data_IF_468869956954
#
_entry.id   IF_468869956954
#
_cell.length_a   1.000
_cell.length_b   1.000
_cell.length_c   1.000
_cell.angle_alpha   90.00
_cell.angle_beta   90.00
_cell.angle_gamma   90.00
#
_symmetry.space_group_name_H-M   'P 1'
#
loop_
_entity.id
_entity.type
_entity.pdbx_description
1 polymer ?
#
# COMPACT_ATOMS: atom_id res chain seq x y z
N UNK A 1 22.35 -29.05 14.36
CA UNK A 1 21.25 -27.99 14.69
C UNK A 1 19.94 -27.70 13.84
N UNK A 2 20.47 -28.00 12.62
CA UNK A 2 19.06 -27.97 12.33
C UNK A 2 17.57 -28.72 12.28
N UNK A 3 17.68 -30.12 12.57
CA UNK A 3 16.93 -31.08 13.21
C UNK A 3 16.48 -30.58 14.25
N UNK A 4 16.72 -30.05 15.46
CA UNK A 4 16.11 -29.46 16.61
C UNK A 4 15.38 -28.57 16.52
N UNK A 5 15.30 -27.37 15.61
CA UNK A 5 14.09 -26.59 15.30
C UNK A 5 13.05 -27.50 14.58
N UNK A 6 13.10 -27.97 13.94
CA UNK A 6 12.00 -28.51 12.89
C UNK A 6 11.70 -29.78 14.32
N UNK A 7 12.37 -30.39 15.28
CA UNK A 7 11.50 -31.26 16.29
C UNK A 7 10.63 -29.87 17.34
N UNK A 8 11.61 -28.62 17.68
CA UNK A 8 10.65 -27.68 18.44
C UNK A 8 9.04 -27.11 17.94
N UNK A 9 9.41 -27.25 16.58
CA UNK A 9 8.32 -26.77 15.79
C UNK A 9 7.34 -27.67 15.93
N UNK A 10 7.45 -28.93 16.07
CA UNK A 10 6.70 -30.19 15.91
C UNK A 10 6.31 -30.14 17.05
N UNK A 11 7.12 -30.22 18.18
CA UNK A 11 6.41 -30.09 19.77
C UNK A 11 5.48 -28.89 20.42
N UNK A 12 5.87 -27.67 19.43
CA UNK A 12 4.56 -26.61 19.93
C UNK A 12 3.25 -27.29 18.82
N UNK A 13 3.66 -27.28 17.82
CA UNK A 13 2.05 -27.63 16.70
C UNK A 13 1.40 -28.69 18.20
N UNK A 14 2.12 -29.80 18.29
CA UNK A 14 1.07 -30.50 19.54
C UNK A 14 0.37 -30.15 20.75
N UNK A 15 1.65 -29.37 20.85
CA UNK A 15 0.71 -28.68 22.13
C UNK A 15 -0.83 -27.71 21.77
N UNK A 16 -0.63 -27.51 20.27
CA UNK A 16 -1.98 -26.96 20.15
C UNK A 16 -3.16 -27.64 20.15
N UNK A 17 -2.86 -29.04 20.11
CA UNK A 17 -4.02 -29.67 19.51
C UNK A 17 -4.56 -30.16 20.70
N UNK A 18 -4.55 -29.62 21.95
CA UNK A 18 -5.03 -30.24 23.08
C UNK A 18 -5.82 -29.21 24.40
N UNK A 19 -5.88 -28.14 23.32
CA UNK A 19 -7.30 -27.00 23.69
C UNK A 19 -8.42 -27.61 23.23
N UNK A 20 -9.37 -28.39 23.30
CA UNK A 20 -10.81 -28.33 23.34
C UNK A 20 -11.20 -26.75 23.47
N UNK A 21 -11.64 -26.27 22.32
CA UNK A 21 -12.47 -25.03 22.49
C UNK A 21 -13.75 -24.88 22.75
N UNK A 22 -14.21 -25.00 24.42
CA UNK A 22 -15.94 -24.51 24.43
C UNK A 22 -15.75 -23.55 23.08
N UNK A 23 -17.16 -24.00 22.26
CA UNK A 23 -17.74 -23.33 21.21
C UNK A 23 -18.32 -22.22 22.17
N UNK A 24 -17.59 -20.90 22.47
CA UNK A 24 -17.95 -20.10 22.95
C UNK A 24 -19.19 -19.24 21.32
N UNK A 25 -20.73 -19.24 21.91
CA UNK A 25 -21.41 -18.46 20.96
C UNK A 25 -20.86 -17.05 20.89
N UNK A 26 -20.75 -16.78 19.05
CA UNK A 26 -20.72 -15.39 19.20
C UNK A 26 -21.20 -14.34 19.87
N UNK A 27 -21.44 -13.52 20.65
CA UNK A 27 -21.66 -12.69 21.16
C UNK A 27 -21.13 -11.73 20.20
N UNK A 28 -21.71 -11.37 19.07
CA UNK A 28 -22.36 -10.61 18.50
C UNK A 28 -22.42 -9.12 19.25
N UNK A 29 -21.71 -8.28 19.70
CA UNK A 29 -21.35 -7.20 20.87
C UNK A 29 -22.83 -6.92 20.13
N UNK A 30 -23.93 -7.47 20.32
CA UNK A 30 -25.72 -5.94 20.22
C UNK A 30 -25.13 -5.11 20.59
N UNK A 31 -25.67 -3.95 20.02
CA UNK A 31 -25.75 -2.17 20.30
C UNK A 31 -25.89 -2.02 21.43
N UNK A 32 -26.11 -3.11 23.03
CA UNK A 32 -27.04 -2.61 23.81
C UNK A 32 -25.82 -1.69 24.89
N UNK A 33 -25.87 -0.48 25.00
CA UNK A 33 -25.85 0.86 26.09
C UNK A 33 -23.71 0.95 25.69
N UNK A 34 -23.36 1.55 24.99
CA UNK A 34 -22.39 2.11 25.23
C UNK A 34 -21.84 3.22 26.54
N UNK A 35 -21.62 2.60 26.96
CA UNK A 35 -21.47 3.73 28.08
C UNK A 35 -20.36 4.96 27.75
N UNK A 36 -21.18 6.52 27.83
CA UNK A 36 -20.71 7.44 27.49
C UNK A 36 -19.67 7.92 28.33
N UNK A 37 -18.31 7.12 27.90
CA UNK A 37 -17.47 7.74 28.43
C UNK A 37 -16.73 8.31 27.29
N UNK A 38 -15.37 9.25 27.62
CA UNK A 38 -15.06 10.33 27.09
C UNK A 38 -14.32 9.73 25.80
N UNK A 39 -13.86 7.89 25.60
CA UNK A 39 -13.44 6.96 25.06
C UNK A 39 -14.69 6.87 23.57
N UNK A 40 -15.69 6.80 23.80
CA UNK A 40 -16.52 6.60 22.99
C UNK A 40 -17.34 7.96 22.22
N UNK A 41 -17.40 9.29 22.70
CA UNK A 41 -18.10 9.97 22.32
C UNK A 41 -17.91 10.26 20.72
N UNK A 42 -18.49 10.71 20.09
CA UNK A 42 -18.88 11.03 18.36
C UNK A 42 -17.81 12.33 17.99
N UNK A 43 -17.65 13.23 18.49
CA UNK A 43 -16.34 13.72 18.29
C UNK A 43 -15.00 12.92 18.28
N UNK A 44 -14.73 12.11 18.98
CA UNK A 44 -13.37 11.15 19.67
C UNK A 44 -13.49 10.62 17.94
N UNK A 45 -14.49 9.74 17.59
CA UNK A 45 -14.64 8.64 16.72
C UNK A 45 -14.87 9.13 14.95
N UNK A 46 -15.18 10.85 15.32
CA UNK A 46 -14.65 11.37 13.92
C UNK A 46 -13.59 11.64 13.75
N UNK A 47 -12.61 12.07 14.50
CA UNK A 47 -11.40 12.75 14.46
C UNK A 47 -10.34 11.75 14.67
N UNK A 48 -10.36 10.67 15.20
CA UNK A 48 -9.14 9.66 15.23
C UNK A 48 -8.78 9.40 14.44
N UNK A 49 -9.30 8.94 13.73
CA UNK A 49 -8.74 8.52 12.17
C UNK A 49 -7.92 10.06 11.57
N UNK A 50 -8.54 11.13 11.22
CA UNK A 50 -8.31 12.19 10.52
C UNK A 50 -7.07 12.68 11.37
N UNK A 51 -7.14 12.71 12.52
CA UNK A 51 -5.76 13.52 13.86
C UNK A 51 -4.87 12.64 13.78
N UNK A 52 -4.61 10.65 13.22
CA UNK A 52 -3.43 9.91 12.84
C UNK A 52 -2.51 10.62 11.94
N UNK A 53 -3.87 10.32 10.77
CA UNK A 53 -2.97 10.81 9.49
C UNK A 53 -2.51 12.42 9.42
N UNK A 54 -3.21 13.13 10.17
CA UNK A 54 -2.39 14.16 9.88
C UNK A 54 -1.46 14.48 10.86
N UNK A 55 -1.41 13.47 11.66
CA UNK A 55 0.09 13.73 12.88
C UNK A 55 0.94 12.90 12.32
N UNK A 56 0.29 12.07 11.23
CA UNK A 56 1.67 11.28 10.49
C UNK A 56 2.62 11.90 9.24
N UNK A 57 1.25 13.11 8.74
CA UNK A 57 2.01 13.86 8.05
C UNK A 57 3.04 14.72 8.55
N UNK A 58 2.59 15.20 9.98
CA UNK A 58 3.45 16.08 10.61
C UNK A 58 4.95 14.97 10.70
N UNK A 59 4.72 14.16 11.08
CA UNK A 59 5.79 13.49 11.62
C UNK A 59 6.54 12.51 10.45
N UNK A 60 6.37 12.93 9.24
CA UNK A 60 6.84 12.39 7.96
C UNK A 60 7.84 13.86 7.76
N UNK A 61 7.59 14.74 8.11
CA UNK A 61 8.33 16.11 7.41
C UNK A 61 9.61 15.60 7.36
N UNK A 62 10.35 15.49 7.98
CA UNK A 62 11.72 15.03 7.84
C UNK A 62 12.11 14.73 7.25
N UNK A 63 11.18 13.41 6.90
CA UNK A 63 12.33 12.28 6.55
C UNK A 63 11.22 12.73 4.60
N UNK A 64 10.87 13.36 4.32
CA UNK A 64 10.45 13.35 2.78
C UNK A 64 10.95 13.71 1.76
N UNK A 65 12.24 14.37 2.12
CA UNK A 65 13.43 13.76 1.52
C UNK A 65 14.22 13.21 0.95
N UNK A 66 13.94 12.22 2.57
CA UNK A 66 14.63 10.91 1.65
C UNK A 66 13.62 9.97 0.54
N UNK A 67 12.47 10.09 1.10
CA UNK A 67 10.99 9.39 0.15
C UNK A 67 11.44 9.83 -1.57
N UNK A 68 11.50 11.08 -1.28
CA UNK A 68 11.24 11.69 -2.65
C UNK A 68 12.74 10.82 -3.80
N UNK A 69 13.99 10.90 -2.82
CA UNK A 69 15.31 10.68 -3.19
C UNK A 69 15.29 8.86 -3.61
N UNK A 70 14.28 8.14 -2.39
CA UNK A 70 14.24 7.33 -2.60
C UNK A 70 12.89 6.73 -4.12
N UNK A 71 12.06 7.42 -4.18
CA UNK A 71 11.57 7.66 -5.52
C UNK A 71 11.98 7.72 -6.86
N UNK A 72 12.64 8.67 -6.58
CA UNK A 72 13.71 9.60 -7.74
C UNK A 72 14.96 7.79 -7.96
N UNK A 73 15.22 7.82 -6.99
CA UNK A 73 15.94 6.59 -7.36
C UNK A 73 15.71 5.03 -8.21
N UNK A 74 14.21 5.17 -8.33
CA UNK A 74 13.73 3.70 -8.35
C UNK A 74 12.78 3.97 -9.69
N UNK A 75 12.41 5.38 -9.70
CA UNK A 75 10.99 5.58 -10.82
C UNK A 75 11.77 7.06 -11.33
N UNK A 76 12.49 6.93 -11.82
CA UNK A 76 13.00 8.26 -12.25
C UNK A 76 11.95 8.78 -13.45
N UNK A 77 11.34 8.54 -14.36
CA UNK A 77 10.88 8.50 -15.44
C UNK A 77 9.14 8.59 -15.17
N UNK A 78 8.39 7.87 -13.92
CA UNK A 78 7.26 8.33 -13.47
C UNK A 78 6.44 9.25 -13.42
N UNK A 79 5.61 9.15 -14.83
CA UNK A 79 4.79 10.64 -15.16
C UNK A 79 3.78 10.14 -15.95
N UNK A 80 2.59 9.92 -14.56
CA UNK A 80 1.24 9.45 -15.41
C UNK A 80 0.19 10.50 -14.50
N UNK A 81 -0.96 10.93 -15.58
CA UNK A 81 -1.94 11.49 -15.09
C UNK A 81 -3.31 10.78 -14.64
N UNK A 82 -3.22 9.50 -14.25
CA UNK A 82 -4.20 9.13 -14.13
C UNK A 82 -4.62 9.39 -12.43
N UNK A 83 -3.88 9.52 -11.55
CA UNK A 83 -4.33 10.11 -10.47
C UNK A 83 -5.05 11.64 -10.33
N UNK A 84 -5.43 12.39 -11.69
CA UNK A 84 -6.06 13.57 -11.93
C UNK A 84 -7.68 13.21 -12.21
N UNK A 85 -7.69 12.15 -12.38
CA UNK A 85 -9.23 11.48 -12.48
C UNK A 85 -9.62 10.68 -11.61
N UNK A 86 -8.60 9.59 -11.15
CA UNK A 86 -9.07 8.73 -10.59
C UNK A 86 -9.86 9.30 -8.73
N UNK A 87 -9.61 10.27 -8.34
CA UNK A 87 -9.83 10.62 -7.36
C UNK A 87 -11.52 11.22 -7.39
N UNK A 88 -11.82 11.53 -8.34
CA UNK A 88 -13.16 11.13 -8.90
C UNK A 88 -14.32 10.16 -8.77
N UNK A 89 -13.15 9.40 -9.25
CA UNK A 89 -13.89 7.91 -9.05
C UNK A 89 -15.19 7.71 -7.91
N UNK A 90 -15.06 7.76 -6.37
CA UNK A 90 -15.45 7.14 -5.33
C UNK A 90 -17.17 8.19 -5.44
N UNK A 91 -17.09 9.68 -6.42
CA UNK A 91 -18.23 10.47 -6.16
C UNK A 91 -19.06 9.96 -7.39
N UNK A 92 -18.55 9.51 -8.29
CA UNK A 92 -18.74 8.96 -9.65
C UNK A 92 -19.78 7.72 -9.32
N UNK A 93 -19.17 7.07 -8.47
CA UNK A 93 -19.79 5.85 -7.98
C UNK A 93 -21.18 5.72 -7.28
N UNK A 94 -21.04 6.96 -6.16
CA UNK A 94 -22.07 7.50 -5.91
C UNK A 94 -23.07 7.54 -6.89
N UNK A 95 -22.98 8.86 -7.77
CA UNK A 95 -23.80 9.31 -8.93
C UNK A 95 -24.89 8.36 -9.30
N UNK A 96 -23.78 7.48 -10.29
CA UNK A 96 -23.91 6.14 -10.95
C UNK A 96 -25.10 4.78 -10.12
N UNK A 97 -24.71 4.93 -8.99
CA UNK A 97 -24.94 3.85 -8.15
C UNK A 97 -26.77 5.06 -7.65
N UNK A 98 -26.67 5.42 -7.39
CA UNK A 98 -27.86 6.09 -7.07
C UNK A 98 -29.31 6.18 -8.35
N UNK A 99 -28.16 6.57 -9.65
CA UNK A 99 -28.99 6.47 -11.05
C UNK A 99 -29.69 5.26 -11.38
N UNK A 100 -28.69 4.05 -11.20
CA UNK A 100 -28.81 2.82 -11.58
C UNK A 100 -29.60 2.39 -10.21
N UNK A 101 -30.52 3.06 -9.34
CA UNK A 101 -31.67 3.15 -8.79
C UNK A 101 -31.11 2.27 -6.83
N UNK A 102 -30.34 2.14 -6.75
CA UNK A 102 -28.93 1.54 -5.76
C UNK A 102 -29.44 2.61 -4.59
N UNK A 103 -30.41 2.29 -3.78
CA UNK A 103 -30.29 3.13 -2.21
C UNK A 103 -29.06 2.94 -1.40
N UNK A 104 -28.80 4.32 -1.30
CA UNK A 104 -27.94 4.29 -0.46
C UNK A 104 -28.47 4.98 0.83
N UNK A 105 -27.98 5.36 1.74
CA UNK A 105 -28.69 5.55 3.26
C UNK A 105 -28.95 7.17 3.22
N UNK A 106 -28.54 7.80 2.41
CA UNK A 106 -29.64 8.82 2.42
C UNK A 106 -30.28 9.02 0.97
N UNK A 107 -31.19 9.70 0.49
CA UNK A 107 -31.70 10.31 -0.23
C UNK A 107 -30.80 11.21 -1.09
N UNK A 108 -30.79 11.32 -2.33
CA UNK A 108 -29.86 11.95 -3.21
C UNK A 108 -30.03 13.72 -2.74
N UNK A 109 -31.01 14.72 -2.61
CA UNK A 109 -30.91 15.50 -1.85
C UNK A 109 -29.96 15.94 -0.88
N UNK A 110 -30.19 15.22 0.12
CA UNK A 110 -29.48 14.50 1.38
C UNK A 110 -28.42 14.75 1.37
N UNK A 111 -28.11 13.75 0.50
CA UNK A 111 -26.40 13.34 0.59
C UNK A 111 -25.81 13.86 -0.45
N UNK A 112 -26.07 14.88 -1.45
CA UNK A 112 -25.40 16.51 -1.96
C UNK A 112 -25.48 17.54 -1.34
N UNK A 113 -26.22 17.48 -0.25
CA UNK A 113 -25.85 18.46 0.43
C UNK A 113 -25.14 18.27 1.30
N UNK A 114 -25.27 17.28 2.17
CA UNK A 114 -23.78 16.29 2.95
C UNK A 114 -22.66 16.83 1.98
N UNK A 115 -22.74 16.27 0.72
CA UNK A 115 -21.42 16.27 -0.17
C UNK A 115 -20.90 17.85 -0.16
N UNK A 116 -21.79 18.62 -0.50
CA UNK A 116 -21.33 20.09 -0.84
C UNK A 116 -20.78 20.91 0.43
N UNK A 117 -21.64 20.62 1.44
CA UNK A 117 -20.85 21.01 2.41
C UNK A 117 -19.14 20.45 2.80
N UNK A 118 -18.98 18.89 2.85
CA UNK A 118 -17.91 18.08 2.71
C UNK A 118 -17.02 18.87 1.79
N UNK A 119 -17.16 19.01 0.35
CA UNK A 119 -16.33 19.86 -0.47
C UNK A 119 -16.17 21.18 0.04
N UNK A 120 -16.86 22.27 0.66
CA UNK A 120 -16.55 23.38 0.91
C UNK A 120 -15.39 23.46 2.22
N UNK A 121 -15.96 22.52 3.16
CA UNK A 121 -14.83 22.60 3.93
C UNK A 121 -13.94 21.88 3.86
N UNK A 122 -13.59 21.35 2.68
CA UNK A 122 -11.89 20.34 2.39
C UNK A 122 -11.36 21.86 1.60
N UNK A 123 -12.16 22.05 0.46
CA UNK A 123 -11.57 23.36 -0.48
C UNK A 123 -11.09 24.57 0.45
N UNK A 124 -11.89 24.85 1.13
CA UNK A 124 -11.73 26.25 2.59
C UNK A 124 -10.32 26.01 3.07
N UNK A 125 -10.31 24.53 3.67
CA UNK A 125 -9.36 24.51 4.55
C UNK A 125 -7.68 23.97 3.79
N UNK A 126 -7.91 23.33 2.66
CA UNK A 126 -6.99 23.01 1.76
C UNK A 126 -6.29 24.10 1.47
N UNK A 127 -7.15 24.76 0.42
CA UNK A 127 -6.53 26.48 -0.01
C UNK A 127 -6.07 26.84 1.03
N UNK A 128 -7.11 27.29 1.99
CA UNK A 128 -6.23 28.17 3.04
C UNK A 128 -4.27 27.94 3.77
N UNK A 129 -4.50 26.61 4.04
CA UNK A 129 -3.01 26.41 4.03
C UNK A 129 -2.08 26.08 3.17
N UNK A 130 -2.83 25.99 1.83
CA UNK A 130 -1.86 25.91 0.68
C UNK A 130 -1.35 27.46 0.47
N UNK A 131 -2.24 28.56 0.63
CA UNK A 131 -1.61 30.29 0.05
C UNK A 131 -0.86 30.41 1.21
N UNK A 132 -0.51 30.32 2.59
CA UNK A 132 -0.49 30.47 3.74
C UNK A 132 0.93 29.92 3.86
N UNK A 133 1.21 28.33 4.11
CA UNK A 133 2.22 27.44 4.13
C UNK A 133 3.19 27.55 2.65
N UNK A 134 2.85 27.78 2.22
CA UNK A 134 3.01 27.98 0.48
C UNK A 134 5.16 26.63 0.05
N UNK A 135 4.67 25.95 0.83
CA UNK A 135 5.40 24.83 0.68
C UNK A 135 5.98 24.22 -0.68
N UNK A 136 6.99 24.43 -1.24
CA UNK A 136 7.70 24.23 -2.57
C UNK A 136 7.26 22.47 -2.94
N UNK A 137 7.06 22.58 -4.24
CA UNK A 137 6.50 21.14 -4.30
C UNK A 137 8.02 20.14 -4.36
N UNK A 138 7.72 18.72 -4.69
CA UNK A 138 8.92 17.86 -4.73
C UNK A 138 9.45 18.39 -6.67
N UNK A 139 8.57 18.57 -7.44
CA UNK A 139 9.03 19.23 -9.16
C UNK A 139 9.85 20.21 -8.79
N UNK A 140 9.59 21.30 -7.30
CA UNK A 140 10.26 22.83 -7.86
C UNK A 140 9.39 23.56 -8.38
N UNK A 141 8.19 23.18 -9.75
CA UNK A 141 7.53 23.95 -10.13
C UNK A 141 6.90 24.97 -9.58
N UNK A 142 6.12 24.72 -8.43
CA UNK A 142 5.10 25.57 -7.78
C UNK A 142 5.59 25.59 -6.17
N UNK A 143 4.97 26.46 -5.35
CA UNK A 143 4.86 26.81 -3.89
C UNK A 143 3.53 26.88 -3.18
N UNK A 144 2.85 25.62 -3.55
CA UNK A 144 1.18 24.67 -3.09
C UNK A 144 1.46 23.21 -3.05
N UNK A 145 2.40 23.06 -2.19
CA UNK A 145 2.58 21.21 -2.03
C UNK A 145 1.71 21.12 -1.07
N UNK A 146 1.73 21.78 0.32
CA UNK A 146 1.16 21.29 1.29
C UNK A 146 -0.43 21.99 1.48
N UNK A 147 -1.48 20.87 2.10
CA UNK A 147 -1.37 19.54 1.68
C UNK A 147 -2.16 19.61 0.42
N UNK A 148 -1.44 17.90 0.47
CA UNK A 148 -2.30 17.43 -1.27
C UNK A 148 -3.62 17.44 -1.04
N UNK A 149 -4.20 18.16 -2.40
CA UNK A 149 -5.56 18.87 -2.60
C UNK A 149 -6.33 17.93 -3.60
N UNK A 150 -5.53 16.60 -4.47
CA UNK A 150 -6.02 15.58 -4.99
C UNK A 150 -6.43 14.75 -4.00
N UNK A 151 -5.28 14.68 -3.11
CA UNK A 151 -5.57 13.27 -2.08
C UNK A 151 -6.69 13.48 -0.64
N UNK A 152 -6.82 15.16 -0.27
CA UNK A 152 -8.00 15.32 0.51
C UNK A 152 -9.35 15.35 -0.05
N UNK A 153 -9.32 15.54 -1.99
CA UNK A 153 -10.62 15.38 -2.68
C UNK A 153 -10.87 13.93 -2.77
N UNK A 154 -9.94 13.12 -3.20
CA UNK A 154 -10.36 11.87 -3.19
C UNK A 154 -10.88 11.01 -1.97
N UNK A 155 -9.98 11.26 -0.51
CA UNK A 155 -10.28 10.67 0.51
C UNK A 155 -11.56 11.48 1.00
N UNK A 156 -12.32 12.52 0.52
CA UNK A 156 -13.27 13.02 1.09
C UNK A 156 -14.43 12.26 -0.01
N UNK A 157 -14.09 12.07 -0.93
CA UNK A 157 -15.01 11.36 -1.98
C UNK A 157 -15.00 10.00 -1.39
N UNK A 158 -14.03 9.06 -1.19
CA UNK A 158 -13.87 8.08 -0.77
C UNK A 158 -15.01 7.84 0.67
N UNK A 159 -14.81 9.07 1.42
CA UNK A 159 -15.46 8.73 2.98
C UNK A 159 -17.15 9.03 2.31
N UNK A 160 -16.95 9.72 1.51
CA UNK A 160 -18.85 10.11 0.63
C UNK A 160 -19.30 8.67 0.49
N UNK A 161 -18.60 8.19 -0.30
CA UNK A 161 -19.07 6.81 -0.43
C UNK A 161 -19.13 6.06 0.46
N UNK A 162 -18.00 5.38 1.41
CA UNK A 162 -18.50 5.13 2.61
C UNK A 162 -19.85 5.25 3.52
N UNK A 163 -19.98 6.18 3.58
CA UNK A 163 -20.98 6.74 4.39
C UNK A 163 -22.27 6.45 3.63
N UNK A 164 -22.48 6.82 2.32
CA UNK A 164 -23.57 6.59 1.61
C UNK A 164 -24.11 4.82 1.30
N UNK A 165 -22.83 4.17 1.10
CA UNK A 165 -22.86 2.77 0.68
C UNK A 165 -22.16 1.70 1.24
N UNK A 166 -21.12 2.05 1.62
CA UNK A 166 -20.21 1.24 2.68
C UNK A 166 -20.74 0.82 3.95
N UNK A 167 -21.49 1.44 4.54
CA UNK A 167 -21.95 1.06 6.05
C UNK A 167 -23.60 0.64 5.84
N UNK A 168 -24.19 1.36 4.69
CA UNK A 168 -25.86 0.60 4.65
C UNK A 168 -25.67 -0.56 3.73
N UNK A 169 -24.83 -0.65 2.56
CA UNK A 169 -25.22 -1.78 1.60
C UNK A 169 -24.19 -2.56 1.55
N UNK A 170 -22.81 -2.10 1.60
CA UNK A 170 -21.98 -3.29 1.08
C UNK A 170 -20.58 -2.74 2.00
N UNK A 171 -19.36 -3.42 2.55
CA UNK A 171 -18.36 -2.99 2.97
C UNK A 171 -17.51 -2.95 1.83
N UNK A 172 -17.17 -4.03 0.30
CA UNK A 172 -16.50 -3.70 -0.52
C UNK A 172 -16.89 -2.05 -1.31
N UNK A 173 -17.89 -1.54 -1.05
CA UNK A 173 -17.81 -0.28 -1.55
C UNK A 173 -16.89 1.02 -0.86
N UNK A 174 -16.80 0.53 0.24
CA UNK A 174 -15.75 1.56 1.08
C UNK A 174 -14.52 0.50 0.87
N UNK A 175 -14.16 -0.32 0.40
CA UNK A 175 -12.59 -0.98 0.10
C UNK A 175 -13.11 -0.69 -1.11
N UNK A 176 -13.13 -0.50 -2.69
CA UNK A 176 -13.01 0.05 -3.29
C UNK A 176 -12.78 1.55 -3.61
N UNK A 177 -13.75 2.71 -2.53
CA UNK A 177 -13.59 3.91 -2.58
C UNK A 177 -12.08 3.80 -1.94
N UNK A 178 -11.78 3.68 -1.03
CA UNK A 178 -10.13 3.86 -0.40
C UNK A 178 -9.04 3.32 -1.02
N UNK A 179 -9.15 2.00 -1.65
CA UNK A 179 -8.21 1.36 -2.61
C UNK A 179 -8.19 2.74 -3.83
N UNK A 180 -9.10 2.95 -4.50
CA UNK A 180 -8.97 4.36 -5.49
C UNK A 180 -8.12 5.79 -4.84
N UNK A 181 -8.58 5.79 -3.69
CA UNK A 181 -8.29 7.17 -2.89
C UNK A 181 -6.79 6.93 -2.41
N UNK A 182 -6.26 5.90 -2.32
CA UNK A 182 -4.68 5.54 -1.75
C UNK A 182 -3.90 5.24 -3.04
N UNK A 183 -4.61 5.03 -4.48
CA UNK A 183 -3.98 4.51 -5.85
C UNK A 183 -3.51 6.32 -6.39
N UNK A 184 -4.73 7.07 -5.88
CA UNK A 184 -4.44 8.65 -5.98
C UNK A 184 -3.32 9.23 -5.15
N UNK A 185 -3.62 8.78 -3.95
CA UNK A 185 -2.71 9.39 -2.91
C UNK A 185 -1.09 8.87 -3.50
N UNK A 186 -0.67 7.81 -3.64
CA UNK A 186 0.53 6.84 -4.03
C UNK A 186 1.00 7.90 -5.66
N UNK A 187 0.09 7.60 -6.38
CA UNK A 187 0.29 8.49 -7.62
C UNK A 187 0.75 9.79 -7.52
N UNK A 188 0.17 10.86 -6.80
CA UNK A 188 1.20 11.76 -6.36
C UNK A 188 2.21 12.04 -5.90
N UNK A 189 3.02 11.40 -5.24
CA UNK A 189 4.00 11.21 -4.66
C UNK A 189 4.93 10.65 -5.49
N UNK A 190 4.68 9.57 -6.51
CA UNK A 190 5.53 9.10 -8.03
C UNK A 190 5.37 9.53 -8.71
N UNK A 191 4.42 10.65 -8.66
CA UNK A 191 4.90 11.90 -9.80
C UNK A 191 5.38 13.48 -9.21
N UNK A 192 5.74 13.15 -8.03
CA UNK A 192 6.75 14.35 -7.74
C UNK A 192 5.51 15.63 -7.51
N UNK A 193 4.53 15.50 -7.55
CA UNK A 193 3.58 16.64 -7.07
C UNK A 193 3.41 17.16 -5.84
N UNK A 194 3.47 16.13 -4.83
CA UNK A 194 3.67 16.08 -3.40
C UNK A 194 4.38 15.40 -2.89
N UNK A 195 4.82 15.87 -1.39
CA UNK A 195 5.73 15.18 -0.28
C UNK A 195 4.68 13.75 0.49
N UNK A 196 5.31 13.19 0.66
CA UNK A 196 4.63 12.02 1.56
C UNK A 196 4.02 12.37 2.86
N UNK A 197 4.19 13.50 3.68
CA UNK A 197 3.77 14.51 4.23
C UNK A 197 2.79 15.24 3.91
N UNK A 198 2.18 15.49 2.92
CA UNK A 198 1.31 16.53 2.27
C UNK A 198 0.49 15.22 1.66
N UNK A 199 0.27 13.76 1.09
CA UNK A 199 -0.81 12.98 0.77
C UNK A 199 -0.81 12.35 2.08
N UNK A 200 -0.75 12.46 3.16
CA UNK A 200 -0.99 12.16 4.54
C UNK A 200 -1.92 12.80 5.25
N UNK A 201 -1.32 14.25 5.36
CA UNK A 201 -2.03 15.11 6.09
C UNK A 201 -3.20 15.43 4.82
N UNK A 202 -3.30 15.36 3.97
CA UNK A 202 -4.04 15.66 2.81
C UNK A 202 -5.46 14.47 3.14
N UNK A 203 -5.47 13.15 3.08
CA UNK A 203 -6.14 12.09 3.52
C UNK A 203 -7.04 12.31 4.54
N UNK A 204 -6.32 13.15 5.70
CA UNK A 204 -6.94 13.27 7.09
C UNK A 204 -7.57 14.13 6.71
N UNK A 205 -7.34 15.52 5.97
CA UNK A 205 -8.03 16.52 6.01
C UNK A 205 -9.59 16.41 4.95
N UNK A 206 -9.40 15.09 3.87
CA UNK A 206 -10.12 14.88 3.29
C UNK A 206 -11.41 13.82 4.21
N UNK A 207 -11.43 13.13 5.04
CA UNK A 207 -12.07 12.61 6.03
C UNK A 207 -12.74 12.95 6.58
N UNK A 208 -11.78 14.39 7.57
CA UNK A 208 -12.15 15.36 8.35
C UNK A 208 -13.70 15.66 7.90
N UNK A 209 -13.60 16.13 6.90
CA UNK A 209 -14.09 17.47 6.05
C UNK A 209 -15.20 16.56 5.88
N UNK A 210 -15.38 15.34 5.04
CA UNK A 210 -16.54 14.45 5.15
C UNK A 210 -17.08 14.15 6.36
N UNK A 211 -16.51 13.79 7.20
CA UNK A 211 -17.41 14.20 9.16
C UNK A 211 -17.78 15.24 9.03
N UNK A 212 -17.20 16.60 9.02
CA UNK A 212 -17.85 17.48 9.54
C UNK A 212 -19.26 18.17 8.76
N UNK A 213 -19.09 17.41 7.44
CA UNK A 213 -20.49 18.23 6.46
C UNK A 213 -21.54 17.27 6.61
N UNK A 214 -21.14 15.79 7.36
CA UNK A 214 -22.42 15.30 7.66
C UNK A 214 -22.55 15.36 8.97
N UNK A 215 -21.99 15.98 9.61
CA UNK A 215 -22.19 16.63 11.28
C UNK A 215 -23.04 17.75 10.87
N UNK A 216 -22.74 18.94 9.91
CA UNK A 216 -23.88 19.74 9.54
C UNK A 216 -25.04 19.50 8.66
N UNK A 217 -24.99 18.75 7.62
CA UNK A 217 -26.21 18.36 6.84
C UNK A 217 -27.12 17.42 8.00
N UNK A 218 -26.37 17.05 9.26
CA UNK A 218 -27.57 15.88 10.43
C UNK A 218 -28.14 17.17 11.20
N UNK A 219 -27.86 17.80 11.30
CA UNK A 219 -28.37 19.13 11.90
C UNK A 219 -29.36 19.83 11.22
N UNK A 220 -29.24 20.18 9.79
CA UNK A 220 -30.18 20.63 8.96
C UNK A 220 -31.85 19.42 9.28
N UNK A 221 -31.28 18.72 8.92
CA UNK A 221 -32.22 17.51 8.01
C UNK A 221 -32.49 16.56 8.96
N UNK A 222 -31.98 16.76 10.36
CA UNK A 222 -32.48 15.71 11.50
C UNK A 222 -32.57 14.30 10.87
N UNK A 223 -33.66 13.32 11.00
CA UNK A 223 -33.83 12.14 10.55
C UNK A 223 -34.78 12.51 9.14
N UNK A 224 -34.83 13.32 8.73
CA UNK A 224 -35.36 13.52 7.23
C UNK A 224 -34.79 13.18 6.23
N UNK A 225 -34.80 12.06 5.15
CA UNK A 225 -34.32 11.65 3.92
C UNK A 225 -33.45 10.82 4.67
N UNK A 226 -33.37 10.15 5.47
CA UNK A 226 -32.84 8.37 5.70
C UNK A 226 -33.93 7.56 5.08
N UNK A 227 -32.91 6.74 4.44
CA UNK A 227 -33.74 5.21 4.27
C UNK A 227 -33.54 4.72 5.41
N UNK A 228 -34.73 3.76 5.64
CA UNK A 228 -34.36 2.68 6.64
C UNK A 228 -33.53 2.22 6.16
N UNK A 229 -32.39 2.13 7.29
CA UNK A 229 -31.74 0.42 7.45
C UNK A 229 -32.45 -0.63 7.11
N UNK A 230 -32.96 -1.11 6.27
CA UNK A 230 -33.54 -2.46 5.91
C UNK A 230 -32.22 -3.47 6.31
N UNK A 231 -33.07 -4.24 7.28
CA UNK A 231 -31.94 -5.05 7.94
C UNK A 231 -32.26 -6.50 6.69
N UNK A 232 -31.23 -5.97 5.58
CA UNK A 232 -31.06 -7.24 4.93
C UNK A 232 -30.21 -7.79 5.83
N UNK A 233 -30.40 -8.76 6.08
CA UNK A 233 -30.21 -10.37 7.11
C UNK A 233 -28.79 -9.87 7.78
N UNK A 234 -29.10 -9.90 9.15
CA UNK A 234 -27.19 -10.07 9.42
C UNK A 234 -26.86 -10.89 8.58
N UNK A 235 -25.76 -10.73 7.71
CA UNK A 235 -25.33 -11.61 7.09
C UNK A 235 -24.93 -12.36 7.75
N UNK A 236 -24.92 -13.68 8.16
CA UNK A 236 -24.35 -14.48 9.15
C UNK A 236 -23.12 -14.31 9.04
N UNK A 237 -22.92 -13.93 10.62
CA UNK A 237 -21.29 -14.82 11.07
C UNK A 237 -20.99 -15.83 10.67
N UNK A 238 -21.16 -16.42 9.32
CA UNK A 238 -20.81 -17.44 8.36
C UNK A 238 -20.07 -17.58 8.90
N UNK A 239 -19.06 -18.44 9.56
CA UNK A 239 -18.34 -19.38 10.33
C UNK A 239 -17.04 -18.78 9.56
N UNK A 240 -17.03 -18.51 7.99
CA UNK A 240 -16.23 -18.00 6.89
C UNK A 240 -15.58 -16.81 6.95
N UNK A 241 -14.55 -16.48 6.98
CA UNK A 241 -13.96 -15.41 7.21
C UNK A 241 -13.30 -15.02 6.14
N UNK A 242 -14.07 -14.85 4.98
CA UNK A 242 -14.10 -14.20 3.12
C UNK A 242 -13.67 -12.61 4.01
N UNK A 243 -12.27 -12.17 2.84
CA UNK A 243 -11.77 -11.07 3.31
C UNK A 243 -11.03 -10.52 1.60
N UNK A 244 -11.08 -9.22 2.25
CA UNK A 244 -9.86 -8.46 1.54
C UNK A 244 -8.87 -7.57 2.28
N UNK A 245 -7.74 -7.74 1.74
CA UNK A 245 -6.55 -6.94 2.91
C UNK A 245 -5.85 -5.98 2.00
N UNK A 246 -5.23 -4.98 2.86
CA UNK A 246 -4.52 -4.02 2.23
C UNK A 246 -3.67 -4.37 3.42
N UNK A 247 -1.61 -4.63 2.53
CA UNK A 247 -0.43 -5.09 3.37
C UNK A 247 0.52 -3.63 3.20
N UNK A 248 0.85 -3.86 4.22
CA UNK A 248 2.48 -3.02 4.25
C UNK A 248 3.14 -3.28 5.43
N UNK A 249 4.49 -3.66 4.63
CA UNK A 249 5.47 -4.37 5.66
C UNK A 249 6.80 -3.93 5.49
N UNK A 250 7.65 -3.82 6.22
CA UNK A 250 9.05 -3.57 5.95
C UNK A 250 10.22 -5.38 5.53
N UNK A 251 10.61 -4.86 4.87
CA UNK A 251 10.91 -6.44 3.79
C UNK A 251 12.50 -6.13 4.57
N UNK A 252 13.32 -7.45 4.25
CA UNK A 252 14.76 -7.63 4.65
C UNK A 252 15.18 -9.02 4.00
N UNK A 253 15.84 -8.54 2.94
CA UNK A 253 16.70 -9.58 2.02
C UNK A 253 17.28 -10.76 3.24
N UNK A 254 16.97 -12.08 2.35
CA UNK A 254 17.57 -12.82 3.31
C UNK A 254 19.19 -13.34 2.25
N UNK A 255 19.06 -13.29 1.16
CA UNK A 255 20.22 -13.87 -0.08
C UNK A 255 21.16 -12.72 0.44
N UNK A 256 22.31 -13.50 0.79
CA UNK A 256 23.29 -12.35 1.05
C UNK A 256 24.06 -12.39 -0.23
N UNK A 257 24.29 -13.32 -1.28
CA UNK A 257 24.57 -12.54 -1.93
C UNK A 257 24.17 -12.44 -3.32
N UNK A 258 24.10 -11.16 -4.59
CA UNK A 258 23.19 -11.68 -5.74
C UNK A 258 24.08 -12.06 -6.94
N UNK A 259 25.36 -12.58 -6.99
CA UNK A 259 26.16 -12.87 -8.01
C UNK A 259 27.02 -13.51 -7.39
N UNK A 260 27.35 -14.97 -7.51
CA UNK A 260 28.51 -15.74 -7.11
C UNK A 260 29.56 -15.30 -7.52
N UNK A 261 29.83 -14.39 -8.06
CA UNK A 261 31.45 -14.18 -8.49
C UNK A 261 32.11 -12.14 -7.72
N UNK A 262 31.13 -11.88 -6.69
CA UNK A 262 31.39 -10.61 -5.82
C UNK A 262 30.99 -10.67 -4.44
N UNK A 263 31.53 -10.79 -3.34
CA UNK A 263 31.45 -10.81 -2.13
C UNK A 263 30.57 -9.66 -1.56
N UNK A 264 30.71 -8.67 -2.36
CA UNK A 264 30.09 -7.16 -1.84
C UNK A 264 28.62 -6.49 -2.17
N UNK A 265 28.00 -7.64 -2.83
CA UNK A 265 26.79 -7.15 -3.75
C UNK A 265 25.38 -7.65 -2.45
N UNK A 266 24.67 -7.23 -1.73
CA UNK A 266 23.80 -7.33 -0.47
C UNK A 266 22.48 -6.64 -0.64
N UNK A 267 21.35 -6.73 -0.85
CA UNK A 267 20.44 -6.23 -0.79
C UNK A 267 20.04 -5.60 0.36
N UNK A 268 19.40 -4.42 0.60
CA UNK A 268 19.31 -3.81 2.12
C UNK A 268 17.63 -3.76 2.27
N UNK A 269 17.18 -3.40 3.73
CA UNK A 269 16.10 -3.57 4.13
C UNK A 269 15.29 -2.45 3.36
N UNK A 270 14.48 -3.37 2.20
CA UNK A 270 13.30 -2.63 1.72
C UNK A 270 11.60 -2.62 2.47
N UNK A 271 10.76 -2.29 1.45
CA UNK A 271 9.40 -2.06 1.87
C UNK A 271 8.71 -3.26 0.82
N UNK A 272 7.64 -3.52 1.29
CA UNK A 272 6.35 -4.81 0.66
C UNK A 272 5.15 -4.38 0.70
N UNK A 273 4.57 -3.66 0.00
CA UNK A 273 3.07 -3.14 -0.13
C UNK A 273 2.28 -4.27 -1.17
N UNK A 274 0.86 -4.61 -0.53
CA UNK A 274 0.33 -6.04 -1.44
C UNK A 274 -1.10 -5.90 -0.90
N UNK A 275 -1.85 -6.26 -1.87
CA UNK A 275 -3.23 -6.81 -1.68
C UNK A 275 -3.69 -7.88 -1.79
N UNK A 276 -4.57 -8.75 -0.41
CA UNK A 276 -3.98 -9.72 -0.35
C UNK A 276 -6.11 -10.29 -0.28
N UNK A 277 -7.02 -10.95 -1.16
CA UNK A 277 -7.77 -11.22 -1.30
C UNK A 277 -8.03 -12.73 -0.59
N UNK A 278 -9.20 -13.78 0.24
CA UNK A 278 -9.42 -15.02 0.26
C UNK A 278 -11.33 -15.08 0.36
N UNK A 279 -11.31 -16.46 -0.28
CA UNK A 279 -13.04 -16.90 -0.17
C UNK A 279 -12.87 -18.24 0.82
N UNK A 280 -13.13 -17.68 1.79
CA UNK A 280 -13.57 -18.97 2.95
C UNK A 280 -14.65 -19.93 2.98
N UNK A 281 -14.34 -21.35 2.27
CA UNK A 281 -15.40 -22.15 2.18
C UNK A 281 -15.79 -22.67 3.30
N UNK A 282 -14.68 -22.45 4.15
CA UNK A 282 -15.18 -23.21 5.66
C UNK A 282 -14.62 -22.17 6.75
N UNK A 283 -14.62 -22.31 8.23
CA UNK A 283 -14.16 -21.36 9.19
C UNK A 283 -12.64 -21.82 9.04
N UNK A 284 -11.78 -22.75 8.85
CA UNK A 284 -10.56 -22.71 9.25
C UNK A 284 -9.48 -22.82 7.82
N UNK A 285 -10.22 -22.96 6.33
CA UNK A 285 -9.91 -23.18 5.35
C UNK A 285 -10.45 -22.78 4.41
N UNK A 286 -9.76 -21.74 3.29
CA UNK A 286 -10.10 -21.05 2.66
C UNK A 286 -9.58 -20.64 0.78
N UNK A 287 -9.47 -20.47 -0.07
CA UNK A 287 -8.39 -20.36 -1.22
C UNK A 287 -8.80 -18.71 -1.54
N UNK A 288 -7.30 -18.03 -2.10
CA UNK A 288 -7.10 -17.00 -2.26
C UNK A 288 -5.69 -16.19 -2.63
N UNK A 289 -5.53 -15.44 -3.04
CA UNK A 289 -4.33 -14.58 -3.87
C UNK A 289 -3.72 -13.57 -3.21
N UNK A 290 -2.65 -13.14 -3.78
CA UNK A 290 -1.86 -12.01 -3.19
C UNK A 290 -1.45 -11.12 -4.26
N UNK A 291 -1.45 -10.18 -4.49
CA UNK A 291 -0.42 -9.45 -5.67
C UNK A 291 0.14 -8.42 -4.69
N UNK A 292 1.24 -8.45 -4.72
CA UNK A 292 2.45 -7.29 -4.00
C UNK A 292 3.57 -7.04 -4.84
N UNK A 293 4.08 -6.05 -4.55
CA UNK A 293 5.32 -5.15 -4.60
C UNK A 293 6.60 -5.40 -3.58
N UNK A 294 7.31 -5.86 -3.91
CA UNK A 294 8.89 -5.69 -2.66
C UNK A 294 9.70 -4.77 -3.53
N UNK A 295 10.41 -3.77 -2.57
CA UNK A 295 11.33 -2.99 -3.52
C UNK A 295 12.63 -3.10 -2.25
N UNK A 296 14.00 -3.38 -2.49
CA UNK A 296 15.17 -3.21 -2.27
C UNK A 296 16.00 -2.24 -2.38
N UNK A 297 16.27 -1.35 -1.68
CA UNK A 297 17.63 -1.03 -2.09
C UNK A 297 19.09 -1.54 -2.20
N UNK A 298 19.77 -1.31 -3.29
CA UNK A 298 21.31 -2.37 -2.94
C UNK A 298 22.16 -1.32 -2.44
N UNK A 299 23.25 -1.98 -1.52
CA UNK A 299 24.25 -1.64 -1.60
C UNK A 299 25.23 -1.50 -2.64
N UNK A 300 25.71 0.14 -3.04
CA UNK A 300 26.67 0.18 -4.25
C UNK A 300 28.06 0.85 -3.73
N UNK A 301 28.41 0.68 -2.19
CA UNK A 301 29.21 1.46 -1.54
C UNK A 301 30.82 0.81 -1.97
N UNK A 302 30.97 -0.56 -2.58
CA UNK A 302 31.68 -1.02 -2.28
C UNK A 302 31.98 -2.05 -4.47
N UNK A 303 31.11 -1.41 -5.06
CA UNK A 303 31.43 -1.63 -6.79
C UNK A 303 32.28 -1.20 -7.28
N UNK A 304 33.48 -2.35 -7.29
CA UNK A 304 34.48 -1.66 -8.17
C UNK A 304 34.83 -2.35 -9.67
N UNK A 305 34.89 -0.74 -10.57
CA UNK A 305 34.53 -1.61 -11.62
C UNK A 305 36.24 -1.39 -12.24
N UNK A 306 36.45 -3.11 -12.73
CA UNK A 306 38.02 -3.27 -12.75
C UNK A 306 38.63 -3.04 -14.54
N UNK A 307 38.24 -2.59 -14.50
CA UNK A 307 37.82 -1.25 -16.32
C UNK A 307 38.62 0.32 -15.61
N UNK A 308 39.95 0.48 -16.36
CA UNK A 308 40.66 1.67 -15.57
C UNK A 308 40.08 3.24 -16.10
N UNK A 309 39.62 2.50 -17.41
CA UNK A 309 38.66 3.96 -18.50
C UNK A 309 37.72 4.12 -17.58
N UNK A 310 36.46 3.50 -16.78
CA UNK A 310 35.60 4.03 -15.82
C UNK A 310 36.28 4.75 -14.42
N UNK A 311 36.88 4.32 -13.94
CA UNK A 311 37.51 5.57 -12.75
C UNK A 311 38.23 6.58 -13.50
N UNK A 312 38.63 6.73 -14.35
CA UNK A 312 39.04 8.32 -15.38
C UNK A 312 38.03 8.98 -15.72
N UNK A 313 36.64 8.43 -16.07
CA UNK A 313 35.55 8.99 -16.95
C UNK A 313 34.44 9.25 -15.55
N UNK A 314 34.86 8.42 -14.41
CA UNK A 314 33.27 8.10 -13.33
C UNK A 314 33.89 8.81 -12.26
N UNK A 315 33.25 9.38 -11.49
CA UNK A 315 33.59 10.38 -9.79
C UNK A 315 32.48 8.97 -8.98
N UNK A 316 31.42 8.09 -9.28
CA UNK A 316 30.45 7.59 -8.73
C UNK A 316 30.13 6.74 -9.27
N UNK A 317 28.94 5.39 -8.80
CA UNK A 317 27.77 4.98 -9.40
C UNK A 317 27.20 4.92 -8.15
N UNK A 318 25.81 4.54 -9.34
CA UNK A 318 24.43 4.57 -8.16
C UNK A 318 23.86 2.93 -8.50
N UNK A 319 22.90 2.47 -8.13
CA UNK A 319 22.29 1.49 -8.62
C UNK A 319 20.73 1.61 -8.59
N UNK A 320 19.99 1.63 -9.54
CA UNK A 320 18.54 1.58 -9.10
C UNK A 320 18.21 -0.06 -8.63
N UNK A 321 17.28 0.09 -7.88
CA UNK A 321 17.13 -1.08 -6.82
C UNK A 321 16.52 -1.94 -7.57
N UNK A 322 16.67 -2.91 -6.52
CA UNK A 322 15.79 -4.67 -7.17
C UNK A 322 14.43 -4.43 -6.63
N UNK A 323 13.22 -4.46 -7.26
CA UNK A 323 11.92 -4.00 -7.52
C UNK A 323 11.63 -5.49 -7.80
N UNK A 324 10.51 -6.22 -6.57
CA UNK A 324 10.02 -7.47 -7.50
C UNK A 324 8.41 -7.31 -7.03
N UNK A 325 7.56 -7.51 -8.59
CA UNK A 325 6.13 -7.68 -8.26
C UNK A 325 6.19 -9.37 -8.14
N UNK A 326 5.06 -9.71 -7.26
CA UNK A 326 4.51 -11.23 -7.78
C UNK A 326 2.67 -11.59 -7.15
N UNK A 327 2.82 -12.10 -7.87
CA UNK A 327 1.15 -12.42 -7.97
C UNK A 327 1.06 -14.11 -7.42
N UNK A 328 0.67 -14.21 -6.31
CA UNK A 328 0.71 -15.65 -5.98
C UNK A 328 -0.74 -16.30 -5.55
N UNK A 329 -1.58 -17.67 -5.82
CA UNK A 329 -2.94 -18.10 -5.17
C UNK A 329 -1.99 -19.44 -4.47
N UNK A 330 -3.19 -19.61 -3.99
CA UNK A 330 -3.26 -20.86 -2.60
C UNK A 330 -4.14 -21.01 -1.66
N UNK A 331 -3.76 -21.61 -0.32
CA UNK A 331 -4.56 -21.95 0.56
C UNK A 331 -4.44 -20.63 1.89
N UNK A 332 -5.58 -20.63 2.28
CA UNK A 332 -5.65 -19.66 2.82
C UNK A 332 -5.84 -20.34 4.26
N UNK A 333 -5.70 -20.18 5.84
CA UNK A 333 -6.04 -21.03 7.19
C UNK A 333 -6.44 -19.97 8.10
N UNK A 334 -7.55 -20.17 8.52
CA UNK A 334 -7.25 -19.10 10.04
C UNK A 334 -8.37 -19.76 10.95
N UNK A 335 -7.88 -19.90 12.56
CA UNK A 335 -7.92 -20.25 13.34
C UNK A 335 -9.02 -19.65 14.14
N UNK A 336 -9.61 -18.71 14.40
CA UNK A 336 -10.48 -18.13 15.37
C UNK A 336 -10.00 -18.35 16.91
N UNK A 337 -10.12 -17.31 18.06
CA UNK A 337 -9.43 -18.10 18.97
C UNK A 337 -10.45 -16.40 19.64
N UNK A 338 -10.58 -16.77 21.40
CA UNK A 338 -11.33 -15.54 22.11
C UNK A 338 -10.93 -14.72 21.94
N UNK A 339 -12.41 -13.71 21.72
CA UNK A 339 -12.67 -12.10 22.08
C UNK A 339 -12.09 -12.00 20.73
N UNK A 340 -12.27 -12.18 19.75
CA UNK A 340 -12.51 -11.85 18.27
C UNK A 340 -10.92 -11.73 17.62
N UNK A 341 -10.16 -12.48 18.29
CA UNK A 341 -8.88 -12.61 17.70
C UNK A 341 -8.99 -13.69 16.66
N UNK A 342 -7.74 -13.90 15.83
CA UNK A 342 -7.63 -15.06 14.55
C UNK A 342 -6.16 -15.20 14.45
N UNK A 343 -5.36 -16.63 15.16
CA UNK A 343 -4.40 -16.70 13.56
C UNK A 343 -4.64 -16.72 12.41
N UNK A 344 -4.10 -16.35 11.51
CA UNK A 344 -3.69 -16.58 10.11
C UNK A 344 -2.23 -17.46 9.43
N UNK A 345 -2.73 -18.52 8.70
CA UNK A 345 -1.76 -18.25 7.72
C UNK A 345 -1.82 -18.84 6.81
N UNK A 346 -1.37 -18.85 5.53
CA UNK A 346 -1.24 -18.65 4.15
C UNK A 346 -0.29 -19.42 3.53
N UNK A 347 -0.18 -20.79 1.91
CA UNK A 347 0.91 -20.72 1.11
C UNK A 347 0.47 -20.53 0.08
N UNK A 348 1.04 -19.71 -0.37
CA UNK A 348 0.53 -18.86 -2.06
C UNK A 348 2.09 -19.66 -2.91
N UNK A 349 1.12 -19.58 -4.31
CA UNK A 349 2.49 -20.14 -4.91
C UNK A 349 2.34 -19.05 -6.52
N UNK A 350 2.96 -19.09 -7.61
CA UNK A 350 2.71 -18.10 -8.71
C UNK A 350 4.00 -17.90 -9.26
N UNK A 351 3.50 -16.53 -10.21
CA UNK A 351 5.09 -15.88 -10.64
C UNK A 351 5.37 -14.63 -9.99
N UNK A 352 6.69 -14.61 -10.00
CA UNK A 352 7.41 -13.24 -9.74
C UNK A 352 7.89 -12.79 -10.98
N UNK A 353 8.14 -11.30 -10.49
CA UNK A 353 8.75 -10.58 -12.48
C UNK A 353 9.19 -9.06 -11.25
N UNK A 354 10.36 -9.48 -11.72
CA UNK A 354 12.16 -7.82 -10.88
C UNK A 354 10.98 -7.12 -11.64
N UNK A 355 11.35 -5.62 -11.64
CA UNK A 355 11.28 -4.66 -11.95
C UNK A 355 12.76 -4.31 -12.83
N UNK A 356 12.84 -3.74 -13.98
CA UNK A 356 14.14 -3.61 -14.55
C UNK A 356 14.62 -2.35 -13.64
N UNK A 357 16.28 -2.45 -13.60
CA UNK A 357 17.34 -2.14 -13.12
C UNK A 357 18.55 -1.26 -14.05
N UNK A 358 18.75 -0.54 -13.53
CA UNK A 358 20.22 0.11 -14.45
C UNK A 358 21.15 0.34 -13.03
N UNK A 359 22.29 0.04 -13.57
CA UNK A 359 23.91 0.37 -12.36
C UNK A 359 24.59 1.79 -13.75
N UNK A 360 24.16 2.68 -13.07
CA UNK A 360 24.36 4.13 -13.50
C UNK A 360 25.99 4.58 -12.98
N UNK A 361 26.70 4.92 -14.08
CA UNK A 361 27.81 5.83 -13.94
C UNK A 361 27.61 7.51 -13.98
N UNK A 362 27.99 8.22 -12.83
CA UNK A 362 27.73 9.56 -12.85
C UNK A 362 28.95 9.87 -13.19
N UNK A 363 28.88 10.77 -14.38
CA UNK A 363 30.19 11.12 -15.31
C UNK A 363 30.88 12.63 -14.46
N UNK A 364 31.92 12.43 -14.80
CA UNK A 364 32.83 13.49 -14.37
C UNK A 364 32.49 14.90 -14.77
N UNK A 365 32.73 16.12 -14.41
CA UNK A 365 32.24 17.30 -15.22
C UNK A 365 33.30 17.38 -16.11
N UNK A 366 34.34 17.21 -16.23
CA UNK A 366 35.15 17.52 -17.46
C UNK A 366 34.98 16.19 -18.72
N UNK A 367 34.37 14.88 -18.68
CA UNK A 367 34.10 14.25 -19.55
C UNK A 367 32.17 14.37 -19.81
N UNK A 368 31.95 15.42 -19.23
CA UNK A 368 30.04 15.53 -19.54
C UNK A 368 30.09 16.17 -20.96
N UNK A 369 30.86 16.86 -21.39
CA UNK A 369 30.67 17.46 -22.82
C UNK A 369 31.15 16.05 -24.00
N UNK A 370 31.98 15.17 -23.95
CA UNK A 370 32.12 13.93 -24.40
C UNK A 370 30.87 12.73 -24.72
N UNK A 371 30.65 12.98 -23.69
CA UNK A 371 29.50 11.71 -23.35
C UNK A 371 28.65 12.57 -23.54
N UNK A 372 28.16 13.55 -23.56
CA UNK A 372 26.69 14.59 -23.45
C UNK A 372 25.41 14.00 -22.60
N UNK A 373 26.26 13.51 -21.50
CA UNK A 373 25.09 13.37 -20.15
C UNK A 373 26.33 13.30 -18.81
N UNK A 374 25.26 13.56 -18.06
CA UNK A 374 25.94 13.71 -16.75
C UNK A 374 25.60 12.05 -15.86
N UNK A 375 25.19 11.70 -16.61
CA UNK A 375 24.80 9.71 -16.23
C UNK A 375 24.70 8.78 -17.30
N UNK A 376 25.54 7.75 -16.94
CA UNK A 376 25.77 6.83 -17.90
C UNK A 376 25.30 5.57 -17.64
N UNK A 377 24.28 4.73 -18.18
CA UNK A 377 23.95 3.50 -17.98
C UNK A 377 25.05 2.37 -18.73
N UNK A 378 25.23 2.10 -17.43
CA UNK A 378 26.64 1.13 -17.48
C UNK A 378 26.08 0.03 -17.88
N UNK A 379 25.39 -0.73 -17.01
CA UNK A 379 24.74 -2.13 -16.77
C UNK A 379 22.92 -2.41 -16.74
N UNK A 380 22.46 -3.00 -17.67
CA UNK A 380 21.33 -3.22 -17.32
C UNK A 380 20.74 -4.46 -16.87
N UNK A 381 20.12 -4.23 -15.70
CA UNK A 381 19.46 -6.13 -15.36
C UNK A 381 17.84 -6.22 -15.56
N UNK A 382 17.92 -7.44 -16.25
CA UNK A 382 16.33 -7.69 -16.79
C UNK A 382 16.06 -8.86 -16.33
N UNK A 383 15.48 -8.64 -14.65
CA UNK A 383 14.71 -10.23 -14.53
C UNK A 383 13.86 -10.87 -15.01
N UNK A 384 13.65 -11.63 -15.36
CA UNK A 384 12.59 -12.67 -16.03
C UNK A 384 11.36 -13.13 -15.11
N UNK A 385 10.61 -13.41 -15.59
CA UNK A 385 9.57 -14.01 -14.64
C UNK A 385 9.70 -15.54 -14.44
N UNK A 386 9.64 -15.51 -13.31
CA UNK A 386 10.18 -16.92 -12.97
C UNK A 386 9.09 -17.69 -11.24
N UNK A 387 8.77 -18.52 -11.55
CA UNK A 387 8.10 -19.14 -10.02
C UNK A 387 8.72 -19.13 -9.39
N UNK A 388 7.48 -18.22 -8.09
CA UNK A 388 8.09 -18.20 -7.06
C UNK A 388 6.96 -18.76 -5.87
N UNK A 389 6.82 -18.38 -4.57
CA UNK A 389 6.49 -18.83 -3.35
C UNK A 389 6.54 -18.15 -2.62
N UNK A 390 5.63 -17.93 -1.63
CA UNK A 390 4.87 -17.21 -0.28
C UNK A 390 4.39 -18.23 0.55
N UNK A 391 4.98 -18.15 2.04
CA UNK A 391 4.45 -18.76 3.22
C UNK A 391 4.33 -17.43 4.04
N UNK A 392 3.10 -17.27 4.55
CA UNK A 392 2.85 -16.42 5.54
C UNK A 392 1.91 -16.89 6.94
N UNK A 393 2.00 -16.14 8.03
CA UNK A 393 1.62 -16.26 8.91
C UNK A 393 1.22 -15.03 9.49
N UNK A 394 0.38 -14.63 10.48
CA UNK A 394 -0.61 -13.66 11.04
C UNK A 394 -1.31 -13.39 12.35
N UNK A 395 -1.62 -12.77 13.05
CA UNK A 395 -2.51 -12.69 14.01
C UNK A 395 -3.45 -11.38 14.10
N UNK A 396 -4.25 -11.97 13.75
CA UNK A 396 -5.53 -10.44 13.72
C UNK A 396 -6.47 -10.55 14.58
N UNK A 397 -6.84 -9.26 14.44
CA UNK A 397 -7.70 -8.65 15.43
C UNK A 397 -8.90 -7.87 14.82
N UNK A 398 -10.19 -8.35 15.26
CA UNK A 398 -11.26 -7.88 14.61
C UNK A 398 -11.98 -6.99 15.24
N UNK A 399 -11.70 -5.75 15.18
CA UNK A 399 -12.63 -4.52 15.67
C UNK A 399 -13.60 -3.91 15.54
N UNK A 400 -14.47 -4.77 13.97
CA UNK A 400 -15.81 -4.33 14.45
C UNK A 400 -16.07 -5.56 13.25
N UNK A 401 -17.60 -5.29 13.16
CA UNK A 401 -18.01 -6.86 12.30
C UNK A 401 -17.61 -6.93 10.55
N UNK A 402 -17.04 -5.98 9.89
CA UNK A 402 -16.05 -6.01 8.65
C UNK A 402 -14.73 -5.31 8.62
N UNK A 403 -14.29 -5.40 9.32
CA UNK A 403 -13.13 -4.26 9.91
C UNK A 403 -12.07 -5.03 10.99
N UNK A 404 -11.48 -5.61 10.18
CA UNK A 404 -9.89 -6.26 11.22
C UNK A 404 -8.59 -5.42 11.04
N UNK A 405 -7.83 -5.75 12.27
CA UNK A 405 -6.11 -5.53 11.91
C UNK A 405 -5.39 -6.71 11.80
N UNK A 406 -4.38 -6.86 10.65
CA UNK A 406 -3.66 -8.37 11.08
C UNK A 406 -2.34 -8.04 11.32
N UNK A 407 -0.92 -8.20 12.10
CA UNK A 407 0.18 -8.06 12.06
C UNK A 407 0.30 -9.51 11.51
N UNK A 408 1.68 -9.48 10.67
CA UNK A 408 1.71 -10.66 9.80
C UNK A 408 3.07 -10.62 9.54
N UNK A 409 4.00 -12.07 8.97
CA UNK A 409 5.16 -12.48 9.31
C UNK A 409 4.82 -12.92 7.70
N UNK A 410 5.69 -12.84 6.73
CA UNK A 410 5.81 -13.84 5.40
C UNK A 410 7.26 -13.50 4.93
N UNK A 411 7.27 -14.99 4.53
CA UNK A 411 8.64 -15.35 3.69
C UNK A 411 8.12 -15.33 1.83
N UNK A 412 8.93 -14.92 1.48
CA UNK A 412 9.08 -15.05 -0.10
C UNK A 412 10.23 -15.53 -0.45
N UNK A 413 10.03 -16.84 -1.57
CA UNK A 413 11.39 -17.19 -2.04
C UNK A 413 10.63 -16.99 -3.88
N UNK A 414 12.09 -16.93 -4.89
CA UNK A 414 11.59 -16.81 -6.11
C UNK A 414 13.13 -16.89 -6.75
N UNK A 415 13.11 -17.98 -7.99
CA UNK A 415 13.99 -18.47 -8.19
C UNK A 415 14.46 -17.49 -9.84
N UNK A 416 15.25 -16.43 -9.97
CA UNK A 416 14.79 -15.38 -10.64
C UNK A 416 15.80 -15.18 -12.17
N UNK A 417 15.62 -15.89 -13.29
CA UNK A 417 16.72 -15.35 -14.13
C UNK A 417 17.06 -13.90 -14.48
N UNK A 418 18.45 -13.27 -13.82
CA UNK A 418 18.61 -12.39 -13.89
C UNK A 418 19.85 -11.93 -15.53
N UNK A 419 19.07 -11.52 -16.69
CA UNK A 419 19.55 -11.13 -17.83
C UNK A 419 20.46 -9.90 -17.57
N UNK A 420 22.02 -10.11 -18.02
CA UNK A 420 22.54 -8.86 -17.84
C UNK A 420 23.28 -8.12 -19.27
N UNK A 421 22.56 -7.11 -19.15
CA UNK A 421 23.22 -6.45 -20.59
C UNK A 421 23.97 -5.21 -20.43
N UNK A 422 25.29 -5.01 -20.95
CA UNK A 422 26.29 -3.80 -20.69
C UNK A 422 26.21 -3.27 -22.22
N UNK A 423 26.62 -1.88 -21.52
CA UNK A 423 26.16 -0.86 -22.72
C UNK A 423 27.73 -1.30 -23.68
N UNK A 424 26.79 -1.22 -25.24
CA UNK A 424 27.94 -1.04 -26.09
C UNK A 424 28.08 -0.55 -26.88
N UNK A 425 26.94 0.81 -27.47
CA UNK A 425 27.49 1.84 -28.15
C UNK A 425 26.64 3.01 -28.14
N UNK A 426 26.94 4.36 -27.73
CA UNK A 426 26.19 5.50 -27.89
C UNK A 426 25.41 5.68 -29.28
N UNK A 427 24.63 5.85 -29.70
CA UNK A 427 24.21 6.37 -30.96
C UNK A 427 23.58 7.80 -31.04
N UNK A 428 24.16 7.96 -32.00
CA UNK A 428 24.39 9.79 -32.35
C UNK A 428 23.02 10.44 -31.81
N UNK A 429 21.98 9.91 -32.03
CA UNK A 429 21.08 10.46 -31.50
C UNK A 429 20.56 10.43 -29.38
N UNK A 430 21.69 9.93 -29.20
CA UNK A 430 22.17 10.37 -27.64
C UNK A 430 20.90 8.44 -27.05
N UNK A 431 20.82 7.98 -27.66
CA UNK A 431 20.11 6.45 -26.59
C UNK A 431 21.38 5.25 -27.38
N UNK A 432 21.50 4.61 -26.10
CA UNK A 432 22.26 3.45 -26.02
C UNK A 432 21.62 2.15 -26.11
N UNK A 433 22.84 2.15 -26.89
CA UNK A 433 22.26 -0.07 -27.49
C UNK A 433 23.60 -0.61 -26.22
N UNK A 434 22.64 -2.08 -25.87
CA UNK A 434 23.40 -2.76 -25.23
C UNK A 434 23.18 -4.26 -25.41
N UNK A 435 24.41 -4.40 -24.91
CA UNK A 435 24.99 -5.77 -25.54
C UNK A 435 24.82 -7.06 -24.05
N UNK A 436 23.93 -7.61 -24.77
CA UNK A 436 23.77 -9.24 -23.69
C UNK A 436 24.94 -9.76 -23.19
N UNK A 437 25.59 -9.93 -21.93
CA UNK A 437 26.62 -10.41 -20.90
C UNK A 437 26.50 -11.51 -20.53
N UNK A 438 25.09 -11.86 -20.42
CA UNK A 438 24.77 -13.48 -20.23
C UNK A 438 23.46 -13.39 -18.91
N UNK A 439 23.41 -14.72 -18.59
CA UNK A 439 22.06 -14.64 -17.82
C UNK A 439 22.16 -15.39 -16.30
N UNK A 440 22.28 -15.20 -14.88
CA UNK A 440 22.65 -15.71 -14.02
C UNK A 440 21.38 -15.82 -13.21
N UNK A 441 21.31 -17.28 -12.47
CA UNK A 441 20.10 -17.78 -11.82
C UNK A 441 20.51 -16.98 -10.56
N UNK A 442 19.75 -16.39 -10.21
CA UNK A 442 19.83 -15.62 -8.31
C UNK A 442 18.67 -15.95 -7.42
N UNK A 443 18.80 -16.54 -6.40
CA UNK A 443 17.85 -17.04 -5.78
C UNK A 443 17.23 -15.93 -4.92
N UNK A 444 16.33 -15.14 -4.97
CA UNK A 444 15.87 -14.30 -4.51
C UNK A 444 14.45 -15.02 -3.02
N UNK A 445 15.76 -14.65 -2.07
CA UNK A 445 14.68 -14.74 -0.10
C UNK A 445 14.40 -13.77 0.18
N UNK A 446 12.98 -13.21 0.89
CA UNK A 446 13.20 -12.17 1.83
C UNK A 446 11.87 -12.71 2.76
N UNK A 447 12.27 -11.72 3.92
CA UNK A 447 11.13 -11.73 4.95
C UNK A 447 10.26 -10.69 5.21
N UNK A 448 9.11 -10.76 5.38
CA UNK A 448 8.60 -9.36 5.59
C UNK A 448 8.02 -8.99 6.96
N UNK A 449 7.52 -7.91 7.34
CA UNK A 449 6.73 -7.63 8.90
C UNK A 449 6.16 -7.02 8.56
N UNK A 450 4.79 -6.97 8.76
CA UNK A 450 3.81 -5.94 8.26
C UNK A 450 2.97 -5.89 9.38
N UNK A 451 1.73 -5.06 8.53
CA UNK A 451 0.15 -4.43 9.26
C UNK A 451 -0.49 -5.06 8.33
N UNK A 452 -1.29 -5.18 8.26
CA UNK A 452 -2.49 -5.58 6.84
C UNK A 452 -4.13 -4.99 8.12
N UNK A 453 -4.77 -4.06 6.71
CA UNK A 453 -6.01 -3.63 7.06
C UNK A 453 -7.16 -4.63 6.51
N UNK A 454 -7.85 -5.71 7.08
CA UNK A 454 -8.96 -6.16 7.16
C UNK A 454 -10.41 -5.97 6.41
N UNK A 455 -10.75 -6.36 5.71
CA UNK A 455 -12.03 -6.17 5.67
C UNK A 455 -12.69 -7.52 4.90
N UNK A 456 -13.75 -7.92 6.68
CA UNK A 456 -14.44 -9.15 6.50
C UNK A 456 -15.63 -9.13 4.91
N UNK A 457 -15.94 -10.26 4.22
CA UNK A 457 -16.60 -10.70 3.50
C UNK A 457 -17.27 -11.42 4.32
N UNK A 458 -17.94 -10.96 5.54
CA UNK A 458 -19.18 -12.13 5.23
C UNK A 458 -20.62 -12.38 4.29
#
# INVERSE_FOLDING_TARGET
MKIAYILILFTLMNLCITFKPKAQQIEVLDSTIIKNTFWNSKALRISTIPVILIAAGGGTWGIRKYVRAFRNRYLPTFRYHYDDYLQYAPVAAVLGLNAAGVKGKHKMGRALVSYAFSAAIMASVVNTVKYTARVERPDGSTRNSFPSGHTANSFMNATFLHKEYGQFQSPLYSIGAFTAATATAVGRELNNRHWISDVLAGAGIGILSTELGYVVADKIFKDHGEHIKLRHNPIPVTLHPSFLELRLAYAKGLSRDLTEKTEDLFAKSGFNFGLEGAYFFSRYIGLGGEFAFSSFPMNDDNLSFNDSGVALVSDGHYTQPMGIRYIHAGPYFSFPLSQNWFITGKLGAGTASGAKGEIILRIKENYQELFRTNELPYYRYKPQSAFSWSAGFGVQKQIKRNIGIKAFVSYFNSDNDFSMDIIDQINPDGTYAFKNVGSEKVRFDNITLGLGLTAFLW
#
